data_IF_464522067278
#
_entry.id   IF_464522067278
#
_cell.length_a   1.000
_cell.length_b   1.000
_cell.length_c   1.000
_cell.angle_alpha   90.00
_cell.angle_beta   90.00
_cell.angle_gamma   90.00
#
_symmetry.space_group_name_H-M   'P 1'
#
loop_
_entity.id
_entity.type
_entity.pdbx_description
1 polymer ?
#
# COMPACT_ATOMS: atom_id res chain seq x y z
N UNK A 1 -0.17 -18.14 12.62
CA UNK A 1 -0.26 -17.08 12.29
C UNK A 1 0.61 -16.03 12.40
N UNK A 2 1.09 -15.13 11.17
CA UNK A 2 1.59 -13.60 11.40
C UNK A 2 1.72 -12.61 11.16
N UNK A 3 2.00 -11.61 12.12
CA UNK A 3 1.50 -10.12 11.62
C UNK A 3 2.64 -9.65 11.52
N UNK A 4 2.37 -8.37 10.13
CA UNK A 4 3.34 -7.18 9.64
C UNK A 4 3.07 -6.20 9.75
N UNK A 5 3.74 -5.03 9.71
CA UNK A 5 3.34 -4.22 9.45
C UNK A 5 4.12 -3.05 8.73
N UNK A 6 3.72 -2.30 7.59
CA UNK A 6 4.27 -1.19 6.84
C UNK A 6 4.22 0.55 7.13
N UNK A 7 4.82 0.69 6.41
CA UNK A 7 4.54 2.04 6.94
C UNK A 7 5.68 3.13 5.44
N UNK A 8 4.96 4.29 4.94
CA UNK A 8 5.76 4.80 3.27
C UNK A 8 4.84 6.23 3.55
N UNK A 9 5.95 6.98 3.17
CA UNK A 9 5.52 8.74 2.85
C UNK A 9 6.74 9.03 1.17
N UNK A 10 5.37 9.82 0.86
CA UNK A 10 6.33 10.21 -0.13
C UNK A 10 5.67 11.86 -0.11
N UNK A 11 6.50 12.87 -0.74
CA UNK A 11 6.29 14.26 -0.96
C UNK A 11 5.57 14.69 -2.02
N UNK A 12 4.62 15.92 -1.71
CA UNK A 12 3.85 15.89 -2.92
C UNK A 12 4.09 16.78 -3.88
N UNK A 13 3.94 16.98 -5.32
CA UNK A 13 4.80 17.66 -5.43
C UNK A 13 4.11 17.58 -7.05
N UNK A 14 4.47 19.08 -7.78
CA UNK A 14 2.84 19.49 -8.88
C UNK A 14 3.52 18.36 -9.74
N UNK A 15 2.95 18.29 -10.78
CA UNK A 15 3.14 17.79 -12.07
C UNK A 15 3.25 16.35 -12.63
N UNK A 16 2.75 15.67 -11.14
CA UNK A 16 2.31 14.26 -11.11
C UNK A 16 0.85 13.69 -11.06
N UNK A 17 0.91 12.97 -11.36
CA UNK A 17 -0.53 12.07 -10.82
C UNK A 17 -0.65 11.97 -9.67
N UNK A 18 -1.79 11.93 -8.88
CA UNK A 18 -1.90 11.42 -7.74
C UNK A 18 -2.74 9.73 -7.52
N UNK A 19 -1.76 8.65 -7.26
CA UNK A 19 -2.09 7.41 -7.36
C UNK A 19 -1.97 6.79 -6.00
N UNK A 20 -3.65 6.71 -5.16
CA UNK A 20 -3.84 5.89 -3.93
C UNK A 20 -4.53 4.85 -4.08
N UNK A 21 -3.52 4.04 -3.41
CA UNK A 21 -4.87 2.41 -3.71
C UNK A 21 -5.18 1.81 -5.25
N UNK A 22 -4.32 2.19 -6.10
CA UNK A 22 -4.39 2.18 -7.45
C UNK A 22 -5.50 3.31 -7.93
N UNK A 23 -6.08 4.45 -7.17
CA UNK A 23 -7.46 4.63 -8.11
C UNK A 23 -6.31 6.47 -8.49
N UNK A 24 -6.34 6.91 -9.06
CA UNK A 24 -5.74 7.98 -9.62
C UNK A 24 -6.72 9.12 -9.14
N UNK A 25 -6.32 10.00 -8.28
CA UNK A 25 -7.08 11.22 -7.83
C UNK A 25 -7.12 12.29 -7.98
N UNK A 26 -7.82 12.88 -8.80
CA UNK A 26 -8.01 14.65 -9.41
C UNK A 26 -7.44 15.51 -7.93
N UNK A 27 -6.29 15.96 -8.11
CA UNK A 27 -5.50 16.85 -7.43
C UNK A 27 -4.36 17.52 -8.00
N UNK A 28 -4.25 18.96 -7.58
CA UNK A 28 -3.10 19.42 -8.26
C UNK A 28 -1.65 19.11 -7.94
N UNK A 29 -1.54 18.25 -7.07
CA UNK A 29 -0.09 17.57 -7.12
C UNK A 29 0.05 15.87 -7.04
N UNK A 30 0.85 15.42 -7.28
CA UNK A 30 1.15 13.90 -7.22
C UNK A 30 2.13 13.46 -6.18
N UNK A 31 2.28 12.47 -5.82
CA UNK A 31 3.18 11.58 -5.00
C UNK A 31 4.98 11.67 -5.95
N UNK A 32 6.17 12.18 -5.19
CA UNK A 32 6.89 11.75 -5.81
C UNK A 32 7.52 10.34 -5.78
N UNK A 33 7.96 9.48 -6.42
CA UNK A 33 8.91 8.33 -6.27
C UNK A 33 9.25 7.68 -7.46
N UNK A 34 9.90 6.60 -7.69
CA UNK A 34 10.66 5.72 -8.32
C UNK A 34 9.53 4.93 -9.65
N UNK A 35 8.22 4.67 -9.00
CA UNK A 35 7.40 4.12 -9.06
C UNK A 35 6.59 4.92 -9.42
N UNK A 36 4.97 4.39 -9.57
CA UNK A 36 3.98 5.28 -9.27
C UNK A 36 3.91 6.10 -8.03
N UNK A 37 4.10 5.92 -7.21
CA UNK A 37 4.50 6.49 -5.48
C UNK A 37 3.11 6.04 -4.47
N UNK A 38 2.59 5.06 -5.00
CA UNK A 38 1.39 4.56 -4.10
C UNK A 38 1.55 4.45 -2.92
N UNK A 39 1.42 5.43 -2.24
CA UNK A 39 2.03 5.36 -0.58
C UNK A 39 1.09 3.96 0.02
N UNK A 40 -0.24 3.75 -0.36
CA UNK A 40 -1.09 2.96 0.63
C UNK A 40 -0.23 1.61 -0.09
N UNK A 41 -0.12 1.36 -1.34
CA UNK A 41 0.13 0.06 -1.74
C UNK A 41 1.42 -0.63 -1.17
N UNK A 42 2.19 0.58 -1.31
CA UNK A 42 3.56 0.28 -1.02
C UNK A 42 3.43 -0.30 0.43
N UNK A 43 3.05 0.86 1.69
CA UNK A 43 3.02 0.34 3.02
C UNK A 43 2.30 -1.22 3.09
N UNK A 44 1.05 -1.25 2.80
CA UNK A 44 0.43 -2.97 2.32
C UNK A 44 1.57 -3.94 1.91
N UNK A 45 2.86 -3.67 0.81
CA UNK A 45 3.43 -4.71 0.47
C UNK A 45 4.67 -4.91 1.61
N UNK A 46 5.27 -3.49 1.78
CA UNK A 46 5.88 -3.62 3.38
C UNK A 46 5.19 -4.70 4.55
N UNK A 47 3.95 -4.17 4.99
CA UNK A 47 3.44 -5.00 5.74
C UNK A 47 3.16 -6.65 5.65
N UNK A 48 3.00 -7.05 4.42
CA UNK A 48 2.75 -8.75 3.98
C UNK A 48 4.39 -9.50 3.68
N UNK A 49 5.54 -8.56 3.36
CA UNK A 49 7.06 -8.76 3.14
C UNK A 49 7.40 -9.38 4.47
N UNK A 50 6.83 -8.57 5.70
CA UNK A 50 7.49 -8.04 6.76
C UNK A 50 6.64 -9.04 7.79
N UNK A 51 5.28 -9.58 7.67
CA UNK A 51 4.68 -10.72 7.74
C UNK A 51 5.76 -12.33 7.76
N UNK A 52 5.84 -12.22 6.68
CA UNK A 52 6.51 -13.46 6.28
C UNK A 52 8.14 -13.39 5.96
N UNK A 53 8.62 -12.36 6.43
CA UNK A 53 10.15 -12.27 7.11
C UNK A 53 10.71 -12.12 5.84
N UNK A 54 10.32 -11.38 5.33
CA UNK A 54 11.03 -11.45 3.54
C UNK A 54 12.19 -10.05 3.78
N UNK A 55 11.91 -9.11 4.61
CA UNK A 55 12.83 -7.70 4.46
C UNK A 55 11.46 -6.77 4.14
N UNK A 56 11.51 -6.15 3.08
CA UNK A 56 11.43 -5.01 2.64
C UNK A 56 11.08 -4.51 0.68
N UNK A 57 10.24 -3.75 0.89
CA UNK A 57 9.82 -3.60 -0.68
C UNK A 57 11.22 -3.27 -1.44
N UNK A 58 11.92 -2.38 -0.84
CA UNK A 58 13.51 -2.23 -1.77
C UNK A 58 14.58 -3.26 -2.20
N UNK A 59 13.91 -4.40 -0.99
CA UNK A 59 15.14 -5.56 -0.93
C UNK A 59 14.46 -6.52 -2.84
N UNK A 60 13.46 -6.29 -2.93
CA UNK A 60 12.81 -7.53 -3.79
C UNK A 60 12.63 -6.13 -4.80
N UNK A 61 12.14 -4.83 -5.31
CA UNK A 61 12.10 -4.30 -6.29
C UNK A 61 12.94 -2.65 -6.16
N UNK A 62 14.27 -3.02 -6.14
CA UNK A 62 15.18 -1.98 -5.90
C UNK A 62 15.33 -0.48 -6.83
N UNK A 63 15.26 0.41 -6.25
CA UNK A 63 14.76 1.56 -6.98
C UNK A 63 15.90 1.67 -8.17
N UNK A 64 17.56 1.00 -7.89
CA UNK A 64 18.60 1.20 -9.32
C UNK A 64 17.86 0.30 -10.17
N UNK A 65 17.14 -0.52 -10.30
CA UNK A 65 16.63 -1.59 -11.13
C UNK A 65 15.49 -0.46 -12.15
N UNK A 66 15.83 -0.70 -13.52
CA UNK A 66 15.17 0.47 -14.58
C UNK A 66 14.15 -0.40 -14.88
N UNK A 67 13.88 -2.07 -14.71
CA UNK A 67 12.39 -2.71 -14.92
C UNK A 67 11.54 -1.84 -14.40
N UNK A 68 11.49 -1.47 -12.62
CA UNK A 68 10.68 -0.81 -11.83
C UNK A 68 10.55 0.72 -12.30
N UNK A 69 11.08 1.48 -13.17
CA UNK A 69 11.00 2.52 -13.20
C UNK A 69 9.07 2.91 -13.75
N UNK A 70 8.71 3.75 -13.07
CA UNK A 70 7.04 4.12 -13.50
C UNK A 70 6.28 3.22 -13.48
N UNK A 71 6.95 2.01 -12.56
CA UNK A 71 5.65 0.46 -12.74
C UNK A 71 4.42 1.01 -11.57
N UNK A 72 3.68 0.15 -12.08
CA UNK A 72 1.99 0.13 -11.29
C UNK A 72 2.43 -0.23 -10.14
N UNK A 73 1.90 0.33 -8.88
CA UNK A 73 1.96 -0.16 -7.70
C UNK A 73 1.38 -1.40 -7.34
N UNK A 74 0.39 -1.53 -8.51
CA UNK A 74 -0.68 -3.27 -8.12
C UNK A 74 -0.21 -4.22 -9.07
N UNK A 75 0.85 -4.12 -9.76
CA UNK A 75 1.89 -4.93 -10.48
C UNK A 75 2.62 -5.44 -9.01
N UNK A 76 3.57 -4.24 -8.56
CA UNK A 76 4.11 -4.94 -7.50
C UNK A 76 3.41 -5.68 -6.02
N UNK A 77 2.30 -5.18 -6.04
CA UNK A 77 1.56 -5.58 -4.75
C UNK A 77 0.82 -6.96 -5.37
N UNK A 78 0.89 -7.50 -6.55
CA UNK A 78 0.84 -8.80 -7.04
C UNK A 78 1.91 -9.64 -6.84
N UNK A 79 2.64 -9.18 -7.47
CA UNK A 79 4.36 -9.69 -7.06
C UNK A 79 4.07 -10.33 -5.46
N UNK A 80 4.13 -9.44 -5.11
CA UNK A 80 4.10 -9.49 -3.87
C UNK A 80 3.33 -10.50 -2.80
N UNK A 81 2.43 -10.60 -3.38
CA UNK A 81 1.20 -11.74 -3.21
C UNK A 81 1.70 -13.20 -3.81
N UNK A 82 1.77 -13.28 -4.91
CA UNK A 82 2.68 -14.29 -5.27
C UNK A 82 4.12 -14.91 -4.66
N UNK A 83 4.78 -13.81 -3.98
CA UNK A 83 5.89 -14.50 -2.92
C UNK A 83 5.65 -14.91 -1.56
N UNK A 84 4.66 -14.47 -0.67
CA UNK A 84 4.10 -14.82 0.26
C UNK A 84 2.86 -16.56 -0.19
N UNK A 85 2.25 -16.31 -1.21
CA UNK A 85 1.89 -17.40 -1.47
C UNK A 85 3.00 -18.66 -1.70
N UNK A 86 4.35 -18.51 -2.14
CA UNK A 86 5.33 -19.27 -2.84
C UNK A 86 5.84 -19.61 -1.21
N UNK A 87 5.93 -19.09 -0.09
CA UNK A 87 6.11 -19.32 1.07
C UNK A 87 5.25 -19.92 1.90
N UNK A 88 4.32 -20.65 1.12
CA UNK A 88 2.99 -20.92 2.21
C UNK A 88 2.17 -20.50 2.96
N UNK A 89 2.01 -19.15 3.18
CA UNK A 89 1.26 -18.32 3.33
C UNK A 89 0.25 -18.09 2.65
N UNK A 90 -1.05 -17.28 3.26
CA UNK A 90 -1.77 -16.70 2.85
C UNK A 90 -2.23 -15.60 3.73
N UNK A 91 -2.93 -14.66 2.55
CA UNK A 91 -3.06 -13.48 4.05
C UNK A 91 -4.66 -13.62 4.25
N UNK A 92 -4.98 -13.21 5.56
CA UNK A 92 -6.35 -12.96 6.39
C UNK A 92 -6.94 -12.02 6.46
N UNK A 93 -6.58 -11.09 6.67
CA UNK A 93 -6.59 -9.40 6.50
C UNK A 93 -5.71 -8.61 6.11
N UNK A 94 -5.77 -7.06 5.39
CA UNK A 94 -5.20 -6.03 5.76
C UNK A 94 -6.42 -5.15 6.42
N UNK A 95 -5.69 -4.34 7.00
CA UNK A 95 -5.89 -2.57 7.60
C UNK A 95 -4.85 -1.76 7.03
N UNK A 96 -5.74 -0.58 6.20
CA UNK A 96 -4.58 0.75 6.52
C UNK A 96 -5.50 1.66 6.97
N UNK A 97 -4.46 2.78 6.90
CA UNK A 97 -4.73 3.76 6.96
C UNK A 97 -3.68 4.73 6.31
N UNK A 98 -4.39 6.01 5.60
CA UNK A 98 -3.74 6.71 5.01
C UNK A 98 -3.83 8.16 5.46
N UNK A 99 -2.30 9.14 5.89
CA UNK A 99 -2.81 10.15 7.03
C UNK A 99 -2.08 11.30 5.60
N UNK A 100 -3.41 11.91 5.71
CA UNK A 100 -3.41 13.19 4.46
C UNK A 100 -3.94 14.22 5.22
N UNK A 101 -3.75 15.51 4.76
CA UNK A 101 -4.56 16.75 4.98
C UNK A 101 -5.69 17.03 3.74
N UNK A 102 -5.05 16.53 2.55
CA UNK A 102 -5.95 16.82 1.29
C UNK A 102 -5.30 16.11 0.38
N UNK A 103 -6.31 15.43 -0.39
CA UNK A 103 -7.53 15.51 -1.10
C UNK A 103 -8.48 14.51 0.17
N UNK A 104 -9.73 14.70 0.00
CA UNK A 104 -10.22 13.82 0.66
C UNK A 104 -10.68 12.60 0.12
N UNK A 105 -10.38 11.68 0.92
CA UNK A 105 -10.13 10.41 0.49
C UNK A 105 -11.02 9.59 0.35
N UNK A 106 -12.24 9.70 1.24
CA UNK A 106 -13.33 9.05 1.04
C UNK A 106 -14.23 8.72 0.39
N UNK A 107 -14.84 9.60 -0.88
CA UNK A 107 -15.13 9.39 -1.86
C UNK A 107 -14.79 7.98 -3.16
N UNK A 108 -13.57 7.66 -2.75
CA UNK A 108 -12.03 6.75 -3.58
C UNK A 108 -11.89 5.26 -2.58
N UNK A 109 -12.27 5.62 -1.24
CA UNK A 109 -12.12 4.50 -0.54
C UNK A 109 -12.43 2.80 -1.01
N UNK A 110 -13.92 2.87 -1.21
CA UNK A 110 -14.65 1.66 -2.00
C UNK A 110 -13.41 0.61 -2.82
N UNK A 111 -13.10 1.98 -4.02
CA UNK A 111 -12.53 1.58 -5.35
C UNK A 111 -10.94 1.24 -4.62
N UNK A 112 -10.54 2.13 -3.89
CA UNK A 112 -9.11 1.12 -2.99
C UNK A 112 -9.12 -0.52 -2.35
N UNK A 113 -10.10 -0.36 -2.06
CA UNK A 113 -10.82 -1.77 -0.62
C UNK A 113 -10.68 -2.85 -2.02
N UNK A 114 -12.06 -2.55 -3.76
CA UNK A 114 -11.55 -3.07 -4.61
C UNK A 114 -10.49 -3.31 -5.25
N UNK A 115 -9.84 -2.66 -5.24
CA UNK A 115 -7.97 -2.71 -6.40
C UNK A 115 -7.11 -3.46 -5.29
N UNK A 116 -7.40 -3.19 -3.70
CA UNK A 116 -6.60 -4.59 -2.98
C UNK A 116 -6.91 -5.72 -2.58
N UNK A 117 -7.99 -6.19 -2.30
CA UNK A 117 -8.63 -7.16 -2.50
C UNK A 117 -8.45 -8.00 -4.03
N UNK A 118 -8.58 -7.39 -5.00
CA UNK A 118 -8.68 -8.15 -6.16
C UNK A 118 -6.97 -8.39 -6.49
N UNK A 119 -6.20 -7.90 -6.25
CA UNK A 119 -4.85 -8.04 -6.24
C UNK A 119 -4.39 -8.86 -5.18
N UNK A 120 -4.92 -8.81 -3.70
CA UNK A 120 -4.56 -10.22 -3.06
C UNK A 120 -5.39 -11.42 -2.90
N UNK A 121 -6.42 -11.18 -4.23
CA UNK A 121 -7.09 -12.66 -4.02
C UNK A 121 -8.19 -12.65 -2.89
N UNK A 122 -8.66 -11.78 -2.37
CA UNK A 122 -9.43 -11.40 -1.31
C UNK A 122 -11.03 -10.88 -1.25
N UNK A 123 -11.59 -11.41 -0.80
CA UNK A 123 -13.29 -10.79 -0.20
C UNK A 123 -12.64 -9.39 -0.30
N UNK A 124 -13.75 -8.73 -0.52
CA UNK A 124 -13.37 -7.02 0.04
C UNK A 124 -13.64 -6.67 1.15
N UNK A 125 -14.39 -7.63 1.83
CA UNK A 125 -14.61 -7.50 3.72
C UNK A 125 -13.52 -7.52 4.27
N UNK A 126 -12.41 -8.09 3.85
CA UNK A 126 -11.25 -8.46 4.66
C UNK A 126 -9.75 -7.63 4.82
N UNK A 127 -10.24 -6.29 3.76
CA UNK A 127 -9.75 -5.53 3.29
C UNK A 127 -10.08 -3.80 4.22
N UNK A 128 -9.48 -3.52 4.91
CA UNK A 128 -9.89 -2.54 5.03
C UNK A 128 -9.29 -0.75 4.92
N UNK A 129 -9.68 0.17 4.49
CA UNK A 129 -8.69 1.07 4.23
C UNK A 129 -9.30 2.71 4.72
N UNK A 130 -9.00 3.22 6.04
CA UNK A 130 -9.18 4.56 6.42
C UNK A 130 -8.50 5.79 6.37
N UNK A 131 -9.25 6.74 6.54
CA UNK A 131 -7.96 7.62 6.24
C UNK A 131 -8.13 8.63 7.80
N UNK A 132 -7.13 9.58 8.10
CA UNK A 132 -7.27 11.18 8.76
C UNK A 132 -6.21 11.52 8.32
N UNK A 133 -6.32 12.81 9.37
CA UNK A 133 -5.34 13.94 9.18
C UNK A 133 -4.98 13.93 10.51
N UNK A 134 -3.28 14.72 9.99
CA UNK A 134 -2.65 14.98 11.78
C UNK A 134 -3.38 16.36 12.28
N UNK A 135 -4.39 17.15 12.21
CA UNK A 135 -4.67 17.98 12.71
C UNK A 135 -3.81 19.50 12.36
N UNK A 136 -3.24 19.39 11.26
CA UNK A 136 -2.33 20.31 10.84
C UNK A 136 -0.81 20.21 11.06
N UNK A 137 -0.39 18.80 11.89
CA UNK A 137 0.56 18.95 12.44
C UNK A 137 1.61 18.15 11.18
N UNK A 138 2.85 18.59 11.57
CA UNK A 138 4.14 17.56 10.99
C UNK A 138 4.06 17.63 9.15
N UNK A 139 4.76 16.86 8.65
CA UNK A 139 5.02 16.80 6.95
C UNK A 139 3.48 16.59 6.35
N UNK A 140 2.88 15.67 7.00
CA UNK A 140 1.27 15.72 5.88
C UNK A 140 0.70 16.80 6.85
N UNK A 141 0.20 16.82 7.73
CA UNK A 141 -0.21 18.51 8.39
C UNK A 141 0.05 19.48 7.32
N UNK A 142 1.20 19.98 7.18
CA UNK A 142 1.27 20.84 6.10
C UNK A 142 1.29 20.97 5.00
N UNK A 143 0.39 19.82 4.44
CA UNK A 143 0.75 19.20 3.03
C UNK A 143 1.98 18.95 2.06
N UNK A 144 3.29 18.95 3.00
CA UNK A 144 4.52 18.12 2.47
C UNK A 144 4.42 17.27 1.76
N UNK A 145 3.34 16.17 2.62
CA UNK A 145 3.16 14.33 1.87
C UNK A 145 2.41 14.13 2.26
N UNK A 146 2.40 12.85 2.04
CA UNK A 146 0.99 11.71 2.26
C UNK A 146 1.65 10.72 3.14
N UNK A 147 1.03 10.02 3.91
CA UNK A 147 1.79 8.66 4.88
C UNK A 147 0.93 7.75 4.76
N UNK A 148 1.32 6.37 4.72
CA UNK A 148 0.17 5.42 4.72
C UNK A 148 0.88 4.66 5.56
N UNK A 149 -0.06 3.72 6.61
CA UNK A 149 -0.14 2.62 7.62
C UNK A 149 -0.41 1.64 7.16
N UNK A 150 0.29 0.20 6.98
CA UNK A 150 -0.80 -0.84 7.27
C UNK A 150 -0.35 -1.94 8.24
N UNK A 151 -0.95 -2.94 8.50
CA UNK A 151 -0.80 -4.03 9.16
C UNK A 151 -2.00 -5.01 8.43
N UNK A 152 -0.96 -6.35 8.99
CA UNK A 152 -1.75 -7.32 7.89
C UNK A 152 -1.64 -8.87 9.01
N UNK A 153 -2.62 -9.89 8.60
CA UNK A 153 -2.25 -10.95 9.39
C UNK A 153 -1.97 -11.89 8.17
N UNK A 154 -1.28 -13.09 7.83
CA UNK A 154 -0.53 -14.24 7.16
C UNK A 154 -1.06 -15.15 8.39
N UNK A 155 -1.76 -16.25 7.51
CA UNK A 155 -2.23 -17.31 8.07
C UNK A 155 -1.34 -18.47 7.29
N UNK A 156 -0.96 -19.88 7.38
CA UNK A 156 -0.79 -20.91 7.08
C UNK A 156 -2.18 -21.61 6.18
N UNK A 157 -2.70 -22.38 5.33
CA UNK A 157 -3.73 -23.00 5.30
C UNK A 157 -3.33 -24.34 6.29
N UNK A 158 -4.54 -24.34 6.85
CA UNK A 158 -4.78 -25.39 7.93
C UNK A 158 -4.46 -26.95 6.37
N UNK A 159 -3.46 -27.88 7.48
CA UNK A 159 -3.33 -29.13 6.65
C UNK A 159 -5.16 -30.00 7.12
N UNK A 160 -6.16 -29.83 6.05
CA UNK A 160 -7.41 -29.80 5.90
C UNK A 160 -7.10 -31.29 6.90
N UNK A 161 -7.72 -31.05 8.20
CA UNK A 161 -8.26 -32.65 8.73
C UNK A 161 -9.45 -33.32 8.68
#
# INVERSE_FOLDING_TARGET
MRIGQGFDAHQLVAGRKLIIGGVEIAYEKGLLGHSDADVLLHAICDALLGAAALGDIGKHFPDSDVRFKGIDSRALLRAVSALIKKQGFQVSNVDATIIAEAPRMAPHIAQMVRNIAADLSLPDEQVNVKATTTEKMGFTGRGEGIAAQAVCLLCKPGNGS
#
